data_IF_462874885260
#
_entry.id   IF_462874885260
#
_cell.length_a   1.000
_cell.length_b   1.000
_cell.length_c   1.000
_cell.angle_alpha   90.00
_cell.angle_beta   90.00
_cell.angle_gamma   90.00
#
_symmetry.space_group_name_H-M   'P 1'
#
loop_
_entity.id
_entity.type
_entity.pdbx_description
1 polymer ?
#
# COMPACT_ATOMS: atom_id res chain seq x y z
N UNK A 1 -0.20 8.56 -14.70
CA UNK A 1 0.04 7.45 -13.43
C UNK A 1 0.00 7.92 -12.23
N UNK A 2 -1.27 7.61 -11.35
CA UNK A 2 -1.53 7.83 -9.87
C UNK A 2 -1.05 6.33 -9.50
N UNK A 3 -0.75 6.52 -8.27
CA UNK A 3 -0.25 5.38 -6.91
C UNK A 3 -0.06 3.80 -7.51
N UNK A 4 0.01 3.14 -8.39
CA UNK A 4 0.37 2.49 -9.20
C UNK A 4 1.97 1.47 -9.45
N UNK A 5 2.94 2.77 -8.82
CA UNK A 5 4.04 2.14 -9.20
C UNK A 5 4.92 2.55 -7.88
N UNK A 6 5.38 1.55 -7.14
CA UNK A 6 6.93 1.61 -6.32
C UNK A 6 7.97 1.76 -6.71
N UNK A 7 9.00 2.43 -6.37
CA UNK A 7 10.64 1.91 -6.59
C UNK A 7 11.05 2.07 -5.94
N UNK A 8 12.44 1.66 -6.10
CA UNK A 8 14.04 1.08 -5.29
C UNK A 8 14.78 2.22 -5.02
N UNK A 9 14.72 2.75 -6.13
CA UNK A 9 15.49 3.85 -5.95
C UNK A 9 16.97 3.44 -7.04
N UNK A 10 17.30 1.74 -7.37
CA UNK A 10 18.19 1.07 -7.59
C UNK A 10 17.57 0.26 -8.88
N UNK A 11 17.04 0.98 -9.47
CA UNK A 11 16.40 0.29 -11.07
C UNK A 11 15.18 -1.13 -10.97
N UNK A 12 15.01 -0.51 -9.84
CA UNK A 12 13.59 -1.98 -9.49
C UNK A 12 12.42 -1.32 -9.54
N UNK A 13 11.08 -1.55 -9.70
CA UNK A 13 9.88 -1.29 -9.73
C UNK A 13 8.84 -2.21 -9.44
N UNK A 14 8.24 -2.25 -8.23
CA UNK A 14 6.13 -2.91 -8.34
C UNK A 14 5.26 -2.31 -8.93
N UNK A 15 4.68 -2.84 -9.85
CA UNK A 15 3.59 -2.78 -10.77
C UNK A 15 2.18 -3.38 -10.06
N UNK A 16 1.10 -2.87 -10.44
CA UNK A 16 -0.46 -3.95 -10.00
C UNK A 16 -0.92 -4.05 -11.77
N UNK A 17 -1.20 -5.14 -12.47
CA UNK A 17 -1.43 -4.90 -13.51
C UNK A 17 -2.93 -4.28 -13.77
N UNK A 18 -3.68 -4.37 -12.86
CA UNK A 18 -4.91 -3.89 -12.88
C UNK A 18 -5.18 -2.57 -12.89
N UNK A 19 -4.14 -1.46 -12.53
CA UNK A 19 -4.17 0.01 -12.72
C UNK A 19 -3.62 0.32 -13.86
N UNK A 20 -1.91 -0.19 -13.75
CA UNK A 20 -1.58 0.47 -15.26
C UNK A 20 -1.71 -0.08 -16.69
N UNK A 21 -2.12 -1.56 -16.74
CA UNK A 21 -2.17 -2.31 -18.00
C UNK A 21 -4.01 -1.98 -18.15
N UNK A 22 -4.27 -1.37 -17.13
CA UNK A 22 -6.17 -1.49 -17.82
C UNK A 22 -6.71 -0.32 -18.98
N UNK A 23 -7.52 -0.78 -19.72
CA UNK A 23 -7.95 0.23 -20.49
C UNK A 23 -8.33 1.59 -20.59
N UNK A 24 -8.82 1.71 -18.94
CA UNK A 24 -9.37 3.04 -18.56
C UNK A 24 -7.85 3.82 -18.22
N UNK A 25 -7.04 3.24 -18.35
CA UNK A 25 -5.84 4.42 -18.14
C UNK A 25 -4.64 4.22 -19.22
N UNK A 26 -3.94 3.00 -19.98
CA UNK A 26 -3.35 2.86 -20.98
C UNK A 26 -4.24 2.31 -22.30
N UNK A 27 -5.30 2.69 -22.90
CA UNK A 27 -6.10 2.13 -24.11
C UNK A 27 -5.11 1.70 -25.13
N UNK A 28 -5.05 0.80 -25.89
CA UNK A 28 -4.49 -0.07 -26.94
C UNK A 28 -3.08 0.10 -26.49
N UNK A 29 -2.39 -0.14 -25.33
CA UNK A 29 -1.09 -0.30 -25.06
C UNK A 29 -0.70 -1.88 -24.60
N UNK A 30 0.50 -2.06 -25.15
CA UNK A 30 0.97 -3.60 -24.72
C UNK A 30 1.81 -3.81 -23.39
N UNK A 31 1.62 -4.57 -23.03
CA UNK A 31 2.33 -4.42 -21.56
C UNK A 31 3.98 -4.45 -22.25
N UNK A 32 4.28 -4.53 -23.07
CA UNK A 32 5.93 -4.38 -23.59
C UNK A 32 6.26 -3.09 -23.61
N UNK A 33 5.45 -2.15 -24.60
CA UNK A 33 5.21 -0.39 -24.75
C UNK A 33 5.30 0.40 -22.84
N UNK A 34 4.40 -0.33 -22.55
CA UNK A 34 4.23 0.27 -20.77
C UNK A 34 5.59 0.34 -20.13
N UNK A 35 6.14 -0.97 -20.09
CA UNK A 35 7.44 -1.35 -19.71
C UNK A 35 8.18 -0.78 -20.22
N UNK A 36 8.38 -0.46 -21.59
CA UNK A 36 9.86 0.64 -22.01
C UNK A 36 9.81 2.56 -22.01
N UNK A 37 8.31 2.38 -21.54
CA UNK A 37 7.90 3.64 -21.06
C UNK A 37 8.42 4.24 -19.77
N UNK A 38 8.03 3.01 -18.35
CA UNK A 38 8.36 3.10 -17.51
C UNK A 38 10.09 3.07 -17.53
N UNK A 39 10.86 2.78 -18.11
CA UNK A 39 12.45 2.08 -18.35
C UNK A 39 12.56 3.46 -18.51
N UNK A 40 11.87 4.37 -19.65
CA UNK A 40 12.47 5.53 -20.10
C UNK A 40 12.39 6.54 -19.50
N UNK A 41 11.02 6.96 -18.35
CA UNK A 41 10.73 8.04 -17.50
C UNK A 41 11.33 7.69 -16.07
N UNK A 42 11.50 6.49 -15.39
CA UNK A 42 11.53 6.07 -14.08
C UNK A 42 12.82 5.62 -14.08
N UNK A 43 14.11 5.33 -14.90
CA UNK A 43 14.94 4.92 -14.92
C UNK A 43 15.08 3.50 -14.39
N UNK A 44 14.26 2.83 -14.11
CA UNK A 44 13.95 1.55 -13.32
C UNK A 44 13.91 0.46 -15.12
N UNK A 45 14.54 -0.97 -14.70
CA UNK A 45 15.21 -1.78 -15.19
C UNK A 45 14.46 -3.03 -15.31
N UNK A 46 13.88 -3.61 -13.84
CA UNK A 46 13.38 -4.71 -13.74
C UNK A 46 12.05 -4.57 -13.15
N UNK A 47 10.84 -4.66 -13.56
CA UNK A 47 9.52 -4.57 -12.92
C UNK A 47 8.98 -6.33 -12.63
N UNK A 48 8.48 -5.99 -11.44
CA UNK A 48 7.41 -7.03 -10.84
C UNK A 48 6.30 -6.55 -10.88
N UNK A 49 5.40 -7.57 -11.27
CA UNK A 49 3.96 -7.11 -11.73
C UNK A 49 3.26 -7.93 -10.48
N UNK A 50 2.32 -7.01 -10.01
CA UNK A 50 1.49 -7.96 -9.16
C UNK A 50 0.21 -7.54 -9.93
N UNK A 51 -0.79 -8.58 -9.33
CA UNK A 51 -1.99 -8.77 -10.12
C UNK A 51 -3.13 -7.35 -10.06
N UNK A 52 -3.45 -7.27 -8.70
CA UNK A 52 -4.16 -6.26 -8.25
C UNK A 52 -6.19 -6.61 -8.02
N UNK A 53 -6.91 -5.69 -7.75
CA UNK A 53 -8.13 -6.00 -8.11
C UNK A 53 -8.71 -5.08 -9.44
N UNK A 54 -9.38 -5.11 -10.37
CA UNK A 54 -9.70 -4.43 -11.52
C UNK A 54 -10.99 -4.20 -10.80
N UNK A 55 -11.80 -2.66 -10.63
CA UNK A 55 -13.11 -2.19 -10.47
C UNK A 55 -13.79 -2.79 -9.58
N UNK A 56 -12.90 -2.79 -8.33
CA UNK A 56 -13.49 -2.99 -6.95
C UNK A 56 -13.03 -2.45 -5.92
N UNK A 57 -11.58 -1.59 -5.81
CA UNK A 57 -11.36 -0.37 -5.69
C UNK A 57 -11.48 1.03 -6.30
N UNK A 58 -11.46 1.96 -5.61
CA UNK A 58 -11.52 3.17 -6.25
C UNK A 58 -10.70 3.55 -7.21
N UNK A 59 -9.30 3.32 -6.79
CA UNK A 59 -8.20 3.24 -7.54
C UNK A 59 -7.59 1.82 -8.66
N UNK A 60 -8.64 1.42 -8.80
CA UNK A 60 -8.01 -0.37 -9.55
C UNK A 60 -6.87 -1.06 -8.98
N UNK A 61 -7.26 -0.85 -7.37
CA UNK A 61 -5.89 -1.01 -6.74
C UNK A 61 -4.61 -1.03 -6.88
N UNK A 62 -4.40 0.48 -6.35
CA UNK A 62 -3.19 0.75 -6.39
C UNK A 62 -2.01 -0.28 -5.75
N UNK A 63 -0.67 0.20 -6.55
CA UNK A 63 0.30 -0.44 -5.40
C UNK A 63 0.73 -0.33 -4.05
N UNK A 64 0.71 0.84 -3.53
CA UNK A 64 0.59 1.63 -2.42
C UNK A 64 -0.40 0.94 -1.28
N UNK A 65 -1.53 0.39 -1.33
CA UNK A 65 -2.55 -1.16 -0.92
C UNK A 65 -1.64 -2.33 -0.74
N UNK A 66 -0.73 -2.74 -1.78
CA UNK A 66 -0.14 -4.09 -1.70
C UNK A 66 1.38 -4.12 -1.20
N UNK A 67 2.58 -3.40 -1.89
CA UNK A 67 3.84 -3.29 -1.73
C UNK A 67 4.76 -2.25 -1.34
N UNK A 68 5.85 -2.31 -0.57
CA UNK A 68 6.49 -0.87 -0.13
C UNK A 68 7.76 -1.56 -0.35
N UNK A 69 8.49 -1.06 -0.91
CA UNK A 69 10.05 -0.78 -0.68
C UNK A 69 10.76 -0.11 0.78
N UNK A 70 11.75 -1.20 0.72
CA UNK A 70 12.26 -0.57 2.68
C UNK A 70 13.63 -0.42 2.03
N UNK A 71 14.50 -0.69 3.23
CA UNK A 71 15.99 0.16 3.15
C UNK A 71 16.68 -1.19 2.63
N UNK A 72 15.85 -2.27 2.74
CA UNK A 72 16.60 -3.76 2.50
C UNK A 72 15.64 -4.90 2.00
N UNK A 73 13.96 -4.61 2.30
CA UNK A 73 13.18 -5.85 2.32
C UNK A 73 12.12 -4.98 1.19
N UNK A 74 11.16 -5.82 0.75
CA UNK A 74 9.47 -5.28 0.30
C UNK A 74 8.66 -5.86 1.61
N UNK A 75 7.87 -4.34 1.78
CA UNK A 75 6.76 -4.99 2.76
C UNK A 75 5.55 -5.22 1.88
N UNK A 76 4.83 -6.57 2.13
CA UNK A 76 3.88 -7.30 1.37
C UNK A 76 2.21 -6.94 2.54
N UNK A 77 1.11 -6.47 1.91
CA UNK A 77 0.05 -6.12 2.90
C UNK A 77 -0.57 -7.80 2.57
N UNK A 78 -1.22 -7.92 4.00
CA UNK A 78 -2.08 -9.15 3.81
C UNK A 78 -2.94 -9.11 4.78
N UNK A 79 -4.18 -9.89 3.97
CA UNK A 79 -5.59 -9.70 4.32
C UNK A 79 -5.72 -10.53 4.97
N UNK A 80 -6.20 -10.86 6.02
CA UNK A 80 -6.46 -12.61 6.80
C UNK A 80 -7.59 -12.86 6.76
N UNK A 81 -9.20 -11.53 6.10
CA UNK A 81 -10.04 -12.04 6.44
C UNK A 81 -10.24 -12.94 5.06
N UNK A 82 -10.90 -14.21 5.65
CA UNK A 82 -11.36 -15.35 4.34
C UNK A 82 -12.45 -14.72 3.27
N UNK A 83 -13.20 -14.23 3.63
CA UNK A 83 -14.40 -13.15 2.85
C UNK A 83 -14.07 -12.48 2.51
N UNK A 84 -13.11 -11.57 2.77
CA UNK A 84 -12.61 -10.04 2.04
C UNK A 84 -12.29 -10.37 0.64
N UNK A 85 -12.69 -9.65 -0.07
CA UNK A 85 -12.02 -9.49 -1.67
C UNK A 85 -10.33 -9.30 -2.05
N UNK A 86 -10.32 -9.10 -1.35
CA UNK A 86 -8.65 -8.81 -0.85
C UNK A 86 -7.49 -10.03 -0.53
N UNK A 87 -8.28 -11.23 0.22
CA UNK A 87 -8.05 -12.51 0.43
C UNK A 87 -6.96 -13.01 -0.72
N UNK A 88 -7.57 -13.75 -1.40
CA UNK A 88 -7.07 -14.16 -2.72
C UNK A 88 -5.71 -13.66 -3.26
N UNK A 89 -5.91 -12.16 -3.58
CA UNK A 89 -5.15 -11.72 -4.72
C UNK A 89 -3.70 -11.70 -3.49
N UNK A 90 -3.49 -10.98 -2.14
CA UNK A 90 -2.84 -10.86 -1.05
C UNK A 90 -1.98 -11.81 -1.32
N UNK A 91 -2.54 -13.31 -0.94
CA UNK A 91 -1.72 -14.35 -1.56
C UNK A 91 -0.97 -14.80 -2.52
N UNK A 92 -2.15 -13.68 -3.37
CA UNK A 92 -1.17 -14.30 -4.94
C UNK A 92 0.52 -12.99 -5.01
N UNK A 93 -0.19 -12.11 -4.72
CA UNK A 93 0.89 -11.12 -4.60
C UNK A 93 2.55 -11.28 -3.86
N UNK A 94 2.24 -11.87 -2.49
CA UNK A 94 2.92 -12.22 -2.19
C UNK A 94 3.87 -14.09 -2.45
N UNK A 95 3.13 -14.81 -2.99
CA UNK A 95 3.84 -15.51 -4.01
C UNK A 95 4.79 -14.90 -5.03
N UNK A 96 3.91 -14.05 -5.45
CA UNK A 96 5.32 -12.74 -6.81
C UNK A 96 6.48 -12.79 -6.22
N UNK A 97 6.10 -11.88 -5.22
CA UNK A 97 7.17 -11.33 -4.43
C UNK A 97 8.20 -11.77 -3.59
N UNK A 98 7.79 -13.13 -3.01
CA UNK A 98 8.89 -14.01 -2.82
C UNK A 98 9.81 -14.83 -4.12
N UNK A 99 9.20 -14.74 -5.24
CA UNK A 99 9.86 -15.61 -6.25
C UNK A 99 10.92 -14.52 -6.75
N UNK A 100 10.85 -12.91 -6.46
CA UNK A 100 11.41 -11.81 -7.10
C UNK A 100 12.44 -10.85 -6.35
N UNK A 101 11.84 -11.07 -5.27
CA UNK A 101 12.69 -10.40 -3.74
C UNK A 101 13.30 -11.23 -2.90
N UNK A 102 14.12 -11.14 -2.17
CA UNK A 102 15.03 -11.79 -1.96
C UNK A 102 14.54 -11.75 0.00
N UNK A 103 13.73 -10.84 0.23
CA UNK A 103 13.59 -10.39 1.41
C UNK A 103 12.16 -9.67 1.44
N UNK A 104 11.11 -10.35 1.75
CA UNK A 104 9.41 -10.16 1.90
C UNK A 104 9.44 -10.39 3.22
N UNK A 105 8.69 -8.81 4.19
CA UNK A 105 8.04 -9.01 5.18
C UNK A 105 6.46 -8.98 4.78
N UNK A 106 5.49 -10.13 5.90
CA UNK A 106 4.33 -9.59 5.62
C UNK A 106 3.89 -8.88 6.95
N UNK A 107 2.74 -7.90 5.90
CA UNK A 107 2.26 -6.50 6.97
C UNK A 107 0.85 -6.69 7.00
N UNK A 108 0.19 -7.32 8.00
CA UNK A 108 -1.32 -7.75 8.58
C UNK A 108 -1.97 -6.65 8.86
N UNK A 109 -3.08 -6.67 7.82
CA UNK A 109 -4.29 -5.68 7.90
C UNK A 109 -4.68 -6.06 9.34
N UNK A 110 -5.68 -4.66 10.17
CA UNK A 110 -6.10 -4.76 11.10
C UNK A 110 -7.43 -5.83 10.80
N UNK A 111 -7.96 -6.10 11.89
CA UNK A 111 -9.18 -6.74 12.18
C UNK A 111 -10.33 -5.97 12.18
N UNK A 112 -11.37 -6.13 10.80
CA UNK A 112 -11.73 -4.59 10.67
C UNK A 112 -13.11 -4.20 11.47
N UNK A 113 -13.77 -5.25 12.07
CA UNK A 113 -15.04 -5.31 12.84
C UNK A 113 -14.13 -4.58 14.14
N UNK A 114 -13.23 -4.71 14.63
CA UNK A 114 -12.57 -4.14 15.81
C UNK A 114 -11.94 -2.70 15.50
N UNK A 115 -11.74 -2.48 13.96
CA UNK A 115 -11.68 -0.75 13.36
C UNK A 115 -12.94 -0.35 13.96
N UNK A 116 -14.18 -1.22 12.98
CA UNK A 116 -15.54 -0.27 12.85
C UNK A 116 -15.85 -0.10 13.92
N UNK A 117 -15.51 -0.81 15.92
CA UNK A 117 -16.21 -0.23 16.90
C UNK A 117 -15.25 0.75 17.45
N UNK A 118 -14.01 1.02 16.70
CA UNK A 118 -12.75 1.88 17.53
C UNK A 118 -13.06 3.22 16.99
N UNK A 119 -13.71 3.02 15.52
CA UNK A 119 -13.79 4.47 14.46
C UNK A 119 -14.83 5.22 15.10
N UNK A 120 -16.12 4.30 15.29
CA UNK A 120 -17.49 4.66 15.50
C UNK A 120 -17.37 5.25 16.79
N UNK A 121 -16.93 4.84 18.08
CA UNK A 121 -16.53 5.55 19.43
C UNK A 121 -15.44 6.68 19.02
N UNK A 122 -14.65 6.37 18.16
CA UNK A 122 -13.89 7.87 18.66
C UNK A 122 -14.66 9.53 17.91
N UNK A 123 -15.58 8.79 16.62
CA UNK A 123 -16.34 9.86 16.43
C UNK A 123 -16.01 11.29 16.04
N UNK A 124 -14.49 10.83 15.48
CA UNK A 124 -13.60 12.03 15.08
C UNK A 124 -14.10 12.83 13.72
N UNK A 125 -14.82 14.34 13.69
CA UNK A 125 -15.27 14.34 12.48
C UNK A 125 -16.65 14.51 11.52
N UNK A 126 -17.45 13.87 12.87
CA UNK A 126 -18.74 13.59 12.99
C UNK A 126 -19.13 12.87 11.31
N UNK A 127 -18.55 12.09 11.10
CA UNK A 127 -18.85 11.16 9.60
C UNK A 127 -19.27 9.92 10.32
N UNK A 128 -20.20 9.38 9.19
CA UNK A 128 -20.37 7.60 9.19
C UNK A 128 -19.41 6.93 8.52
N UNK A 129 -19.23 5.85 9.39
CA UNK A 129 -18.23 4.82 9.06
C UNK A 129 -18.78 3.80 7.83
N UNK A 130 -17.67 4.04 6.62
CA UNK A 130 -17.94 3.84 5.29
C UNK A 130 -17.54 2.19 5.31
N UNK A 131 -18.93 1.40 5.63
CA UNK A 131 -18.83 -0.11 5.36
C UNK A 131 -18.27 -0.96 4.41
N UNK A 132 -18.27 0.41 2.89
CA UNK A 132 -17.99 0.25 1.97
C UNK A 132 -16.63 0.32 1.48
N UNK A 133 -16.03 1.12 1.63
CA UNK A 133 -14.65 1.63 1.45
C UNK A 133 -13.90 2.04 2.34
N UNK A 134 -13.73 1.62 3.99
CA UNK A 134 -12.89 2.01 4.64
C UNK A 134 -11.49 1.22 4.36
N UNK A 135 -10.80 2.21 3.73
CA UNK A 135 -9.35 1.74 3.45
C UNK A 135 -8.55 1.09 4.18
N UNK A 136 -8.69 0.07 5.48
CA UNK A 136 -7.92 -0.38 6.67
C UNK A 136 -6.66 -1.00 6.40
N UNK A 137 -5.56 -0.22 6.12
CA UNK A 137 -4.04 -0.97 6.15
C UNK A 137 -2.97 -0.30 6.45
N UNK A 138 -1.86 -0.68 6.76
CA UNK A 138 -0.80 -0.20 7.25
C UNK A 138 0.25 0.31 6.11
N UNK A 139 0.26 -0.80 5.50
CA UNK A 139 1.13 -0.50 4.15
C UNK A 139 1.13 0.64 3.46
N UNK A 140 -0.16 1.94 3.70
CA UNK A 140 -0.11 3.18 3.23
C UNK A 140 0.28 4.49 4.15
N UNK A 141 1.61 3.73 4.83
CA UNK A 141 2.41 4.90 5.59
C UNK A 141 3.17 5.64 4.83
N UNK A 142 3.60 6.98 5.10
CA UNK A 142 4.79 7.82 4.56
C UNK A 142 6.00 7.71 4.96
N UNK A 143 7.01 8.18 4.13
CA UNK A 143 8.61 7.87 4.85
C UNK A 143 9.02 9.55 4.43
N UNK A 144 9.05 10.10 5.32
CA UNK A 144 9.30 11.39 5.27
C UNK A 144 11.25 11.41 6.16
N UNK A 145 12.19 12.54 5.64
CA UNK A 145 13.57 11.76 5.84
C UNK A 145 14.12 11.42 7.02
N UNK A 146 13.15 11.98 8.41
CA UNK A 146 13.79 11.46 9.63
C UNK A 146 12.78 10.61 9.95
N UNK A 147 11.56 10.53 9.90
CA UNK A 147 10.48 10.33 10.32
C UNK A 147 9.35 9.14 9.56
N UNK A 148 8.79 8.17 10.11
CA UNK A 148 7.40 7.33 9.45
C UNK A 148 6.47 7.87 10.04
N UNK A 149 5.38 7.96 8.83
CA UNK A 149 3.96 8.19 9.48
C UNK A 149 3.00 7.17 9.12
N UNK A 150 2.86 6.15 10.37
CA UNK A 150 2.16 5.08 10.04
C UNK A 150 0.58 5.07 10.51
N UNK A 151 -0.71 4.71 9.69
CA UNK A 151 -1.81 4.98 10.29
C UNK A 151 -1.93 3.90 11.30
N UNK A 152 -2.93 4.23 12.07
CA UNK A 152 -3.34 3.42 13.45
C UNK A 152 -5.37 3.84 13.08
N UNK A 153 -6.32 2.75 13.46
CA UNK A 153 -7.44 2.14 13.55
C UNK A 153 -7.69 2.07 14.37
N UNK A 154 -7.31 1.70 15.86
CA UNK A 154 -8.21 1.27 17.05
C UNK A 154 -7.78 -0.37 17.54
N UNK A 155 -6.81 -0.60 16.56
CA UNK A 155 -6.82 -2.37 16.79
C UNK A 155 -5.24 -2.38 17.54
N UNK A 156 -5.29 -2.47 18.84
CA UNK A 156 -3.89 -2.35 19.54
C UNK A 156 -2.85 -3.77 19.48
N UNK A 157 -3.35 -5.08 18.96
CA UNK A 157 -2.31 -5.45 18.74
C UNK A 157 -1.99 -5.61 17.67
N UNK A 158 -2.76 -4.82 15.84
CA UNK A 158 -2.64 -4.94 14.74
C UNK A 158 -1.28 -4.00 15.03
N UNK A 159 -1.55 -3.13 15.30
CA UNK A 159 -0.99 -1.76 15.37
C UNK A 159 0.35 -1.73 16.36
N UNK A 160 1.01 -2.76 17.13
CA UNK A 160 2.05 -3.18 17.51
C UNK A 160 2.56 -4.06 16.89
N UNK A 161 2.21 -4.97 16.05
CA UNK A 161 2.76 -5.20 15.19
C UNK A 161 3.40 -4.80 14.03
N UNK A 162 2.92 -3.89 13.28
CA UNK A 162 2.98 -2.92 12.09
C UNK A 162 3.96 -2.23 12.74
N UNK A 163 3.96 -1.55 13.90
CA UNK A 163 4.61 -0.54 14.34
C UNK A 163 5.89 -1.47 14.63
N UNK A 164 6.01 -2.37 15.25
CA UNK A 164 7.30 -2.97 15.13
C UNK A 164 8.06 -3.47 14.10
N UNK A 165 7.70 -3.88 13.01
CA UNK A 165 7.64 -4.22 11.49
C UNK A 165 8.36 -3.03 10.97
N UNK A 166 7.45 -1.91 10.98
CA UNK A 166 8.31 -0.97 10.12
C UNK A 166 9.00 0.09 11.00
N UNK A 167 9.16 -0.11 11.99
CA UNK A 167 10.06 0.24 12.89
C UNK A 167 11.57 -0.63 12.70
N UNK A 168 11.74 -1.90 12.54
CA UNK A 168 12.55 -3.03 11.87
C UNK A 168 12.83 -2.97 10.91
N UNK A 169 12.23 -2.43 9.60
CA UNK A 169 12.52 -1.93 8.23
C UNK A 169 12.91 -0.68 7.91
N UNK A 170 13.00 0.06 9.22
CA UNK A 170 13.48 1.33 8.24
C UNK A 170 14.51 2.02 10.06
N UNK A 171 15.38 1.35 10.29
CA UNK A 171 15.77 1.45 11.58
C UNK A 171 16.13 2.93 12.32
N UNK A 172 16.56 3.80 11.07
CA UNK A 172 17.16 5.25 10.97
C UNK A 172 15.95 6.30 11.34
N UNK A 173 14.49 5.17 11.29
CA UNK A 173 13.54 6.67 11.17
C UNK A 173 13.08 6.32 12.33
N UNK A 174 12.67 7.40 12.89
CA UNK A 174 11.31 7.43 13.90
C UNK A 174 9.98 6.79 13.10
N UNK A 175 9.44 6.14 13.86
CA UNK A 175 7.73 5.92 13.56
C UNK A 175 6.93 6.56 14.48
N UNK A 176 5.92 7.26 13.78
CA UNK A 176 4.86 8.00 14.36
C UNK A 176 3.49 7.40 13.89
N UNK A 177 2.40 6.87 15.18
CA UNK A 177 1.69 6.35 14.66
C UNK A 177 0.42 7.73 15.27
N UNK A 178 -0.11 8.07 13.56
CA UNK A 178 -1.34 8.77 13.57
C UNK A 178 -2.96 8.45 13.07
N UNK A 179 -4.01 8.16 14.02
CA UNK A 179 -5.50 7.69 13.79
C UNK A 179 -5.67 8.79 12.52
N UNK A 180 -6.22 8.11 11.37
CA UNK A 180 -6.18 7.94 9.98
C UNK A 180 -8.09 8.19 9.74
N UNK A 181 -8.59 8.31 10.26
CA UNK A 181 -9.92 7.53 10.05
C UNK A 181 -10.89 8.20 9.22
N UNK A 182 -10.48 9.70 9.12
CA UNK A 182 -11.18 10.58 8.13
C UNK A 182 -10.74 10.08 6.49
N UNK A 183 -9.44 9.97 6.52
CA UNK A 183 -8.62 9.68 5.02
C UNK A 183 -9.07 8.17 4.77
N UNK A 184 -8.51 7.45 6.03
CA UNK A 184 -9.13 6.17 5.50
C UNK A 184 -10.65 5.92 5.19
N UNK A 185 -11.58 6.45 5.63
CA UNK A 185 -13.14 6.61 5.43
C UNK A 185 -13.45 7.34 3.89
N UNK A 186 -12.30 7.77 3.67
CA UNK A 186 -12.21 8.80 1.78
C UNK A 186 -11.88 7.65 1.31
N UNK A 187 -11.64 5.94 1.43
CA UNK A 187 -11.00 5.32 0.53
C UNK A 187 -9.16 5.53 0.31
N UNK A 188 -8.89 6.23 1.08
CA UNK A 188 -6.95 6.62 1.03
C UNK A 188 -6.71 6.35 2.30
N UNK A 189 -5.28 6.28 2.12
CA UNK A 189 -3.92 6.51 2.96
C UNK A 189 -3.47 7.78 3.27
N UNK A 190 -2.42 7.48 4.25
CA UNK A 190 -1.67 8.78 4.49
C UNK A 190 -0.69 9.38 3.06
N UNK A 191 -0.29 7.99 2.92
CA UNK A 191 0.62 7.74 1.38
C UNK A 191 -0.05 8.49 -0.27
N UNK A 192 -1.50 8.35 -0.31
CA UNK A 192 -1.88 8.87 -1.25
C UNK A 192 -2.71 10.19 -1.40
N UNK A 193 -2.12 10.76 0.45
CA UNK A 193 -2.57 12.49 0.34
C UNK A 193 -1.14 12.93 0.46
N UNK A 194 -0.46 12.57 0.04
CA UNK A 194 1.18 12.90 0.06
C UNK A 194 2.17 12.83 -1.41
N UNK A 195 3.00 13.85 -1.55
CA UNK A 195 3.89 13.48 -2.32
C UNK A 195 4.76 14.04 -1.59
N UNK A 196 6.34 13.22 -2.29
CA UNK A 196 7.65 13.75 -1.96
C UNK A 196 8.32 14.84 -2.60
N UNK A 197 8.75 15.91 -2.25
CA UNK A 197 9.64 16.50 -3.23
C UNK A 197 10.69 16.14 -2.84
N UNK A 198 12.03 15.90 -4.29
CA UNK A 198 13.07 15.57 -3.78
C UNK A 198 13.97 16.84 -3.66
N UNK A 199 15.12 16.77 -2.00
CA UNK A 199 15.88 17.62 -2.07
C UNK A 199 16.47 18.50 -3.41
N UNK A 200 16.98 19.62 -3.00
CA UNK A 200 18.28 20.05 -4.07
C UNK A 200 18.92 19.58 -4.11
#
# INVERSE_FOLDING_TARGET
>A
MEGGIEVDGKGNAICTESCILNDNRNPNRSKAEVEQELHRVLGVNNITWLKGLKARDITDAHIDFYARFTDDSVLCAIDDEPESPDYAVTRDNLRVLKQHHRKVIELHAPNYETVQVAVEARQYGGFRFNENGFAAGYIGFYVANDCIILPQFGDPDAHREAFDIVSQSHPDRTVLQIATDGIANGGGSIHCATQQEIPE
#
